data_IF_325131012174
#
_entry.id   IF_325131012174
#
_cell.length_a   1.000
_cell.length_b   1.000
_cell.length_c   1.000
_cell.angle_alpha   90.00
_cell.angle_beta   90.00
_cell.angle_gamma   90.00
#
_symmetry.space_group_name_H-M   'P 1'
#
loop_
_entity.id
_entity.type
_entity.pdbx_description
1 polymer ?
#
# COMPACT_ATOMS: atom_id res chain seq x y z
N UNK A 1 6.35 9.16 -8.00
CA UNK A 1 6.97 9.82 -7.21
C UNK A 1 6.92 9.84 -5.63
N UNK A 2 7.68 10.34 -4.82
CA UNK A 2 7.63 10.66 -3.35
C UNK A 2 6.96 12.12 -3.03
N UNK A 3 5.81 12.07 -2.98
CA UNK A 3 5.21 13.52 -2.19
C UNK A 3 5.64 14.56 -1.42
N UNK A 4 6.53 13.83 -0.80
CA UNK A 4 7.27 14.85 0.73
C UNK A 4 8.22 15.56 0.02
N UNK A 5 8.49 15.15 -1.63
CA UNK A 5 9.87 15.84 -2.12
C UNK A 5 9.58 17.05 -3.05
N UNK A 6 8.61 16.56 -3.63
CA UNK A 6 7.50 17.57 -4.41
C UNK A 6 7.66 19.56 -3.82
N UNK A 7 8.20 20.03 -4.88
CA UNK A 7 8.41 21.54 -4.83
C UNK A 7 8.27 22.48 -5.53
N UNK A 8 7.38 23.20 -6.38
CA UNK A 8 7.01 23.55 -7.10
C UNK A 8 6.30 25.37 -7.00
N UNK A 9 7.07 26.15 -7.31
CA UNK A 9 7.08 27.78 -7.48
C UNK A 9 6.57 28.55 -5.89
N UNK A 10 7.49 27.15 -5.15
CA UNK A 10 7.10 27.36 -3.95
C UNK A 10 6.09 26.78 -2.70
N UNK A 11 5.31 25.93 -3.46
CA UNK A 11 4.74 25.11 -2.60
C UNK A 11 4.95 24.02 -2.40
N UNK A 12 4.56 23.17 -1.55
CA UNK A 12 4.91 21.82 -0.98
C UNK A 12 3.13 20.68 -1.18
N UNK A 13 4.17 19.47 -0.67
CA UNK A 13 2.31 18.70 -0.41
C UNK A 13 1.46 18.80 0.60
N UNK A 14 1.45 20.33 1.44
CA UNK A 14 0.64 20.75 2.66
C UNK A 14 -0.15 21.71 1.44
N UNK A 15 0.30 22.69 0.49
CA UNK A 15 -0.19 23.34 -0.05
C UNK A 15 -1.44 22.41 -0.57
N UNK A 16 -1.46 21.23 -1.30
CA UNK A 16 -2.26 20.71 -1.78
C UNK A 16 -3.29 19.60 -0.99
N UNK A 17 -2.70 19.43 0.35
CA UNK A 17 -3.50 18.78 1.08
C UNK A 17 -4.64 20.25 1.25
N UNK A 18 -4.42 21.26 2.07
CA UNK A 18 -5.15 22.13 2.23
C UNK A 18 -6.37 22.85 1.08
N UNK A 19 -5.67 23.08 -0.73
CA UNK A 19 -6.67 22.89 -1.35
C UNK A 19 -7.42 21.80 -1.70
N UNK A 20 -7.37 21.01 -1.22
CA UNK A 20 -8.16 19.91 -1.29
C UNK A 20 -9.21 19.55 -0.18
N UNK A 21 -8.56 20.08 1.01
CA UNK A 21 -9.78 20.15 1.81
C UNK A 21 -10.73 21.47 1.48
N UNK A 22 -10.55 22.68 0.91
CA UNK A 22 -10.81 23.72 0.85
C UNK A 22 -12.27 22.98 -0.27
N UNK A 23 -11.80 22.51 -1.09
CA UNK A 23 -12.53 22.27 -2.27
C UNK A 23 -13.63 20.96 -1.56
N UNK A 24 -13.89 20.87 -0.13
CA UNK A 24 -14.73 19.86 -0.09
C UNK A 24 -13.74 17.99 -0.06
N UNK A 25 -13.03 17.72 0.33
CA UNK A 25 -12.54 16.05 0.55
C UNK A 25 -12.58 15.94 1.25
N UNK A 26 -13.21 15.38 1.71
CA UNK A 26 -14.10 14.23 3.33
C UNK A 26 -12.79 14.13 3.91
N UNK A 27 -11.44 13.29 2.90
CA UNK A 27 -10.06 12.72 3.95
C UNK A 27 -8.86 13.06 3.00
N UNK A 28 -7.63 13.34 3.50
CA UNK A 28 -6.74 13.35 2.77
C UNK A 28 -5.84 12.33 3.07
N UNK A 29 -5.14 12.06 2.53
CA UNK A 29 -3.91 10.47 2.61
C UNK A 29 -2.49 10.92 1.66
N UNK A 30 -1.87 11.10 2.73
CA UNK A 30 -0.33 11.05 1.58
C UNK A 30 0.17 9.81 1.85
N UNK A 31 0.82 9.36 1.09
CA UNK A 31 1.77 7.67 0.55
C UNK A 31 2.86 8.53 0.55
N UNK A 32 3.77 7.72 1.85
CA UNK A 32 5.30 7.92 1.52
C UNK A 32 6.06 6.97 1.93
N UNK A 33 7.31 7.17 0.85
CA UNK A 33 8.30 5.54 1.32
C UNK A 33 9.15 5.96 2.49
N UNK A 34 8.55 6.95 3.32
CA UNK A 34 9.13 7.23 4.15
C UNK A 34 10.72 7.51 4.47
N UNK A 35 11.59 7.78 3.50
CA UNK A 35 13.02 7.75 2.90
C UNK A 35 13.07 9.18 3.18
N UNK A 36 12.23 10.04 3.71
CA UNK A 36 12.81 11.26 4.28
C UNK A 36 12.18 11.91 5.27
N UNK A 37 12.22 12.67 6.12
CA UNK A 37 11.40 13.47 7.12
C UNK A 37 10.31 13.58 6.73
N UNK A 38 8.81 13.08 7.04
CA UNK A 38 7.77 13.50 7.17
C UNK A 38 7.05 14.10 8.19
N UNK A 39 7.25 14.47 9.12
CA UNK A 39 6.90 14.83 10.47
C UNK A 39 6.15 16.63 9.98
N UNK A 40 6.93 17.12 9.57
CA UNK A 40 5.83 18.35 8.67
C UNK A 40 5.09 17.94 8.07
N UNK A 41 4.31 17.16 7.56
CA UNK A 41 3.01 17.37 7.05
C UNK A 41 1.79 17.36 7.74
N UNK A 42 0.81 17.71 7.27
CA UNK A 42 -0.22 17.60 7.97
C UNK A 42 -1.50 16.62 7.23
N UNK A 43 -1.65 15.73 6.63
CA UNK A 43 -2.54 15.13 5.73
C UNK A 43 -3.71 14.48 7.43
N UNK A 44 -4.75 14.25 6.99
CA UNK A 44 -5.91 13.37 7.78
C UNK A 44 -5.14 12.38 8.11
N UNK A 45 -4.73 11.57 6.90
CA UNK A 45 -4.20 10.36 7.08
C UNK A 45 -2.55 9.74 6.58
N UNK A 46 -1.45 9.08 7.33
CA UNK A 46 -0.21 8.63 6.05
C UNK A 46 -0.40 7.04 6.69
N UNK A 47 -0.54 6.82 4.89
CA UNK A 47 0.34 5.73 4.70
C UNK A 47 1.72 5.64 4.07
N UNK A 48 2.60 4.76 4.84
CA UNK A 48 4.13 4.42 4.64
C UNK A 48 3.46 2.62 3.85
N UNK A 49 4.79 2.97 2.25
CA UNK A 49 5.11 1.87 1.88
C UNK A 49 5.82 0.99 2.98
N UNK A 50 5.87 0.00 3.25
CA UNK A 50 6.63 -1.23 3.91
C UNK A 50 6.81 -2.56 3.49
N UNK A 51 7.48 -2.92 2.36
CA UNK A 51 7.57 -4.26 1.62
C UNK A 51 7.79 -5.37 2.46
N UNK A 52 7.94 -5.18 3.70
CA UNK A 52 8.52 -6.58 4.64
C UNK A 52 9.07 -5.93 5.89
N UNK A 53 10.31 -6.64 6.47
CA UNK A 53 11.01 -6.49 7.62
C UNK A 53 12.65 -6.85 6.89
N UNK A 54 13.27 -5.50 7.43
CA UNK A 54 14.85 -5.82 7.23
C UNK A 54 15.23 -5.97 5.87
N UNK A 55 15.68 -6.72 5.87
CA UNK A 55 16.03 -7.89 4.57
C UNK A 55 15.50 -7.56 3.58
N UNK A 56 14.19 -7.82 3.85
CA UNK A 56 13.10 -8.31 2.55
C UNK A 56 12.55 -6.71 2.19
N UNK A 57 12.36 -5.99 2.95
CA UNK A 57 12.28 -4.75 2.93
C UNK A 57 13.19 -4.57 1.50
N UNK A 58 14.57 -4.27 2.24
CA UNK A 58 15.30 -3.58 1.61
C UNK A 58 15.92 -4.59 0.32
N UNK A 59 15.58 -6.04 -0.02
CA UNK A 59 15.68 -6.26 -1.51
C UNK A 59 14.71 -6.09 -2.15
N UNK A 60 13.43 -5.05 -2.00
CA UNK A 60 12.47 -4.31 -2.49
C UNK A 60 12.83 -3.23 -2.91
N UNK A 61 13.07 -2.80 -2.15
CA UNK A 61 13.12 -0.86 -2.02
C UNK A 61 14.59 -0.47 -2.04
N UNK A 62 15.90 -1.34 -1.80
CA UNK A 62 17.38 -0.63 -1.55
C UNK A 62 17.68 -0.81 -0.42
N UNK A 63 19.19 -1.02 -0.13
CA UNK A 63 19.88 -1.27 0.80
C UNK A 63 19.60 -0.18 2.13
N UNK A 64 19.25 -0.88 3.26
CA UNK A 64 19.52 0.36 4.72
C UNK A 64 18.39 0.94 4.59
N UNK A 65 17.13 0.88 3.69
CA UNK A 65 16.06 1.43 3.61
C UNK A 65 15.22 1.28 4.51
N UNK A 66 14.61 0.14 5.02
CA UNK A 66 13.72 -0.35 6.37
C UNK A 66 14.47 0.21 7.29
N UNK A 67 15.85 0.31 8.03
CA UNK A 67 16.30 1.07 8.86
C UNK A 67 15.73 2.71 9.02
N UNK A 68 15.89 3.45 7.68
CA UNK A 68 15.67 4.96 7.45
C UNK A 68 14.13 4.81 7.66
N UNK A 69 13.45 4.25 7.14
CA UNK A 69 11.92 3.81 7.40
C UNK A 69 11.24 3.87 8.70
N UNK A 70 11.70 3.22 9.41
CA UNK A 70 12.29 2.57 11.04
C UNK A 70 12.39 4.21 11.55
N UNK A 71 13.58 4.96 11.62
CA UNK A 71 13.49 5.87 12.37
C UNK A 71 13.18 7.28 11.69
N UNK A 72 12.56 7.40 10.51
CA UNK A 72 11.25 8.18 9.87
C UNK A 72 10.18 8.17 11.04
N UNK A 73 9.63 6.86 10.98
CA UNK A 73 8.10 6.42 11.69
C UNK A 73 8.80 7.10 13.02
N UNK A 74 9.30 6.76 13.49
CA UNK A 74 9.71 7.18 15.46
C UNK A 74 9.80 8.11 15.02
N UNK A 75 10.73 9.06 14.10
CA UNK A 75 10.42 10.64 14.36
C UNK A 75 9.30 11.37 14.11
N UNK A 76 8.61 10.81 13.33
CA UNK A 76 7.22 11.77 12.73
C UNK A 76 6.33 12.27 13.36
N UNK A 77 6.22 11.83 14.84
CA UNK A 77 5.45 11.92 15.72
C UNK A 77 3.43 11.31 15.24
N UNK A 78 3.81 11.38 14.32
CA UNK A 78 2.30 10.39 13.83
C UNK A 78 2.19 8.90 14.89
N UNK A 79 0.72 8.93 15.15
CA UNK A 79 0.13 7.68 15.69
C UNK A 79 -0.93 6.80 15.49
N UNK A 80 -1.28 7.13 14.13
CA UNK A 80 -1.84 6.39 13.35
C UNK A 80 -1.80 6.32 11.58
N UNK A 81 -0.42 5.35 12.00
CA UNK A 81 0.17 5.03 10.22
C UNK A 81 -0.76 4.03 9.71
N UNK A 82 -0.70 4.27 8.93
CA UNK A 82 -1.03 2.78 8.21
C UNK A 82 -0.16 2.75 7.04
N UNK A 83 0.60 0.94 7.30
CA UNK A 83 1.54 0.47 6.45
C UNK A 83 1.07 -0.29 5.74
N UNK A 84 1.41 0.02 4.36
CA UNK A 84 0.78 -0.78 2.83
C UNK A 84 2.36 -1.65 2.63
N UNK A 85 2.16 -3.25 2.52
CA UNK A 85 2.94 -4.27 2.02
C UNK A 85 2.12 -4.37 0.04
N UNK A 86 2.92 -4.40 -0.40
CA UNK A 86 2.82 -5.41 -1.59
C UNK A 86 3.80 -6.51 -1.46
N UNK A 87 2.95 -7.40 -1.66
CA UNK A 87 3.94 -9.16 -1.88
C UNK A 87 4.16 -9.50 -2.86
N UNK A 88 5.32 -9.84 -2.99
CA UNK A 88 5.99 -10.45 -3.92
C UNK A 88 6.78 -11.87 -4.07
N UNK A 89 7.36 -11.92 -5.37
CA UNK A 89 8.52 -13.05 -4.84
C UNK A 89 9.35 -12.83 -4.10
N UNK A 90 9.73 -11.76 -4.13
CA UNK A 90 11.51 -11.13 -3.35
C UNK A 90 11.16 -11.16 -1.88
N UNK A 91 9.68 -10.56 -0.99
CA UNK A 91 9.15 -10.41 -0.37
C UNK A 91 8.28 -11.60 0.97
N UNK A 92 7.25 -12.81 0.35
CA UNK A 92 6.28 -12.82 0.76
C UNK A 92 6.76 -13.88 1.76
N UNK A 93 7.79 -14.30 2.17
CA UNK A 93 8.33 -14.88 3.52
C UNK A 93 7.84 -13.49 4.94
N UNK A 94 8.41 -12.54 4.50
CA UNK A 94 8.27 -11.47 5.57
C UNK A 94 7.02 -11.14 5.91
N UNK A 95 5.55 -11.71 5.60
CA UNK A 95 4.12 -11.45 5.53
C UNK A 95 3.81 -11.21 7.24
N UNK A 96 4.35 -12.64 7.96
CA UNK A 96 3.88 -12.67 8.92
C UNK A 96 4.72 -11.85 10.15
N UNK A 97 6.02 -11.79 10.00
CA UNK A 97 6.96 -10.21 10.43
C UNK A 97 6.46 -9.30 10.37
N UNK A 98 5.76 -8.81 9.20
CA UNK A 98 5.68 -7.20 8.73
C UNK A 98 4.06 -7.35 10.01
N UNK A 99 2.89 -7.97 9.72
CA UNK A 99 2.02 -8.08 10.49
C UNK A 99 2.50 -8.07 12.22
N UNK A 100 3.52 -8.72 12.59
CA UNK A 100 3.62 -9.06 13.79
C UNK A 100 4.46 -7.52 14.18
N UNK A 101 5.08 -6.99 13.75
CA UNK A 101 5.94 -5.56 13.39
C UNK A 101 4.73 -4.14 13.64
N UNK A 102 3.92 -4.45 12.59
CA UNK A 102 2.33 -3.65 12.83
C UNK A 102 1.91 -3.62 13.89
N UNK A 103 1.49 -4.53 14.63
CA UNK A 103 1.09 -4.73 16.03
C UNK A 103 2.23 -4.25 16.85
N UNK A 104 3.22 -4.55 16.89
CA UNK A 104 3.81 -4.37 17.84
C UNK A 104 4.41 -2.65 18.01
N UNK A 105 4.22 -2.41 17.07
CA UNK A 105 4.90 -0.37 16.83
C UNK A 105 3.73 0.49 17.08
N UNK A 106 3.91 0.98 18.35
CA UNK A 106 2.80 1.86 18.91
C UNK A 106 2.52 3.47 17.73
N UNK A 107 3.51 3.51 16.57
CA UNK A 107 2.90 4.71 15.62
C UNK A 107 1.81 3.86 14.94
N UNK A 108 2.31 2.20 14.47
CA UNK A 108 1.45 1.65 13.28
C UNK A 108 -0.25 1.45 13.87
N UNK A 109 -0.97 1.77 13.12
CA UNK A 109 -2.61 1.76 13.54
C UNK A 109 -2.78 0.30 13.11
N UNK A 110 -2.59 0.39 11.60
CA UNK A 110 -2.77 -0.66 10.96
C UNK A 110 -1.99 -1.49 9.78
N UNK A 111 -2.18 -2.98 9.54
CA UNK A 111 -1.28 -2.98 7.94
C UNK A 111 -2.09 -3.50 6.74
N UNK A 112 -2.19 -2.84 6.04
CA UNK A 112 -2.86 -3.15 4.71
C UNK A 112 -1.98 -3.86 3.70
N UNK A 113 -2.41 -5.45 3.48
CA UNK A 113 -1.83 -6.60 2.33
C UNK A 113 -2.48 -6.70 0.95
N UNK A 114 -1.40 -6.42 0.07
CA UNK A 114 -1.88 -6.41 -1.10
C UNK A 114 -0.79 -7.57 -2.21
N UNK A 115 -1.32 -7.75 -3.39
CA UNK A 115 -0.21 -8.73 -3.67
C UNK A 115 0.23 -7.41 -5.60
N UNK A 116 1.60 -8.56 -5.83
CA UNK A 116 2.06 -7.74 -6.72
C UNK A 116 1.17 -7.54 -8.10
N UNK A 117 0.76 -6.72 -8.74
CA UNK A 117 0.06 -6.77 -10.09
C UNK A 117 1.07 -6.61 -11.12
N UNK A 118 1.53 -8.10 -12.30
CA UNK A 118 2.81 -8.27 -12.80
C UNK A 118 2.05 -6.97 -13.97
N UNK A 119 3.22 -5.87 -14.05
CA UNK A 119 3.42 -4.74 -15.44
C UNK A 119 4.56 -5.37 -16.53
N UNK A 120 4.44 -5.12 -17.32
CA UNK A 120 5.74 -5.32 -18.69
C UNK A 120 7.36 -5.40 -17.86
N UNK A 121 8.10 -6.34 -18.02
CA UNK A 121 9.38 -6.35 -17.07
C UNK A 121 9.24 -6.52 -15.43
N UNK A 122 8.46 -6.81 -14.82
CA UNK A 122 8.38 -6.89 -13.28
C UNK A 122 7.68 -8.38 -13.19
N UNK A 123 7.46 -9.26 -14.52
CA UNK A 123 6.88 -10.29 -14.55
C UNK A 123 7.15 -11.68 -13.36
N UNK A 124 8.63 -11.53 -13.11
CA UNK A 124 9.31 -12.17 -12.02
C UNK A 124 9.33 -11.91 -10.33
N UNK A 125 8.50 -10.69 -10.20
CA UNK A 125 8.47 -10.42 -8.89
C UNK A 125 6.36 -11.11 -8.62
N UNK A 126 6.00 -11.95 -9.45
CA UNK A 126 4.60 -12.71 -9.57
C UNK A 126 4.99 -13.41 -8.56
N UNK A 127 3.97 -14.01 -7.46
CA UNK A 127 3.73 -15.09 -6.68
C UNK A 127 2.97 -16.43 -7.87
N UNK A 128 3.25 -17.70 -7.32
CA UNK A 128 2.31 -18.08 -7.64
C UNK A 128 1.20 -18.00 -7.00
N UNK A 129 -0.17 -18.09 -8.20
CA UNK A 129 -2.05 -18.66 -7.48
C UNK A 129 -1.59 -18.87 -5.91
N UNK A 130 -1.40 -20.83 -5.70
CA UNK A 130 -1.22 -21.42 -4.55
C UNK A 130 -0.82 -20.90 -4.16
N UNK A 131 0.56 -19.89 -3.72
CA UNK A 131 0.39 -19.12 -2.73
C UNK A 131 -0.06 -17.50 -2.25
N UNK A 132 -0.35 -17.19 -3.25
CA UNK A 132 -1.28 -15.92 -3.04
C UNK A 132 -2.49 -16.31 -2.45
N UNK A 133 -3.42 -17.30 -2.50
CA UNK A 133 -4.38 -18.01 -1.71
C UNK A 133 -3.89 -18.64 -0.32
N UNK A 134 -2.27 -18.65 -0.11
CA UNK A 134 -2.05 -19.85 1.12
C UNK A 134 -1.79 -18.28 2.17
N UNK A 135 -0.83 -16.89 1.72
CA UNK A 135 -0.95 -15.68 2.03
C UNK A 135 -2.62 -15.31 2.30
N UNK A 136 -3.48 -15.42 1.09
CA UNK A 136 -4.93 -14.73 1.86
C UNK A 136 -5.37 -15.10 3.29
N UNK A 137 -5.08 -16.82 3.13
CA UNK A 137 -5.94 -17.73 3.97
C UNK A 137 -5.11 -17.20 5.51
N UNK A 138 -3.74 -17.20 5.44
CA UNK A 138 -3.01 -16.73 6.77
C UNK A 138 -3.49 -15.35 7.17
N UNK A 139 -3.47 -14.05 5.99
CA UNK A 139 -4.16 -13.12 6.84
C UNK A 139 -5.12 -13.02 7.32
N UNK A 140 -6.59 -13.86 6.60
CA UNK A 140 -7.70 -14.32 7.25
C UNK A 140 -7.67 -14.63 8.87
N UNK A 141 -6.56 -15.73 9.07
CA UNK A 141 -6.54 -15.90 9.71
C UNK A 141 -5.89 -15.01 11.67
N UNK A 142 -4.79 -14.25 10.66
CA UNK A 142 -4.53 -13.47 11.77
C UNK A 142 -5.69 -12.39 11.83
N UNK A 143 -6.45 -11.97 10.72
CA UNK A 143 -7.61 -10.76 10.98
C UNK A 143 -8.51 -11.07 11.84
N UNK A 144 -8.99 -12.46 12.23
CA UNK A 144 -9.64 -13.13 13.04
C UNK A 144 -8.90 -13.34 14.60
N UNK A 145 -7.65 -13.53 14.67
CA UNK A 145 -7.41 -12.94 16.30
C UNK A 145 -7.11 -11.82 16.36
N UNK A 146 -7.56 -10.61 15.66
CA UNK A 146 -7.53 -9.54 15.94
C UNK A 146 -6.10 -8.84 16.06
N UNK A 147 -5.65 -9.43 14.96
CA UNK A 147 -4.33 -8.52 14.47
C UNK A 147 -4.73 -7.45 13.71
N UNK A 148 -3.94 -6.11 13.88
CA UNK A 148 -4.46 -4.92 12.90
C UNK A 148 -4.29 -4.79 11.40
N UNK A 149 -5.37 -5.82 10.86
CA UNK A 149 -5.75 -5.86 9.01
C UNK A 149 -5.68 -4.89 9.08
N UNK A 150 -5.59 -3.92 7.98
CA UNK A 150 -6.56 -2.91 7.39
C UNK A 150 -7.79 -3.69 6.13
N UNK A 151 -7.43 -4.89 5.29
CA UNK A 151 -8.30 -5.21 4.56
C UNK A 151 -9.39 -5.93 5.16
N UNK A 152 -10.51 -5.68 4.44
CA UNK A 152 -12.00 -6.70 4.91
C UNK A 152 -11.80 -7.83 5.01
N UNK A 153 -12.69 -8.69 5.63
CA UNK A 153 -12.77 -9.80 5.54
C UNK A 153 -13.13 -10.04 4.26
N UNK A 154 -14.49 -9.52 3.41
CA UNK A 154 -14.95 -9.73 2.17
C UNK A 154 -14.08 -9.34 1.17
N UNK A 155 -13.38 -8.14 1.04
CA UNK A 155 -12.00 -7.83 -0.13
C UNK A 155 -11.09 -9.02 -0.17
N UNK A 156 -10.34 -9.70 1.37
CA UNK A 156 -9.87 -10.78 0.70
C UNK A 156 -10.58 -11.94 0.53
N UNK A 157 -11.39 -12.49 0.57
CA UNK A 157 -12.31 -13.01 0.19
C UNK A 157 -12.78 -12.99 -1.27
N UNK A 158 -12.75 -11.57 -1.98
CA UNK A 158 -13.11 -11.48 -3.16
C UNK A 158 -11.79 -11.64 -4.40
N UNK A 159 -10.58 -11.12 -3.66
CA UNK A 159 -9.34 -11.41 -4.24
C UNK A 159 -9.05 -12.72 -4.40
N UNK A 160 -9.41 -13.61 -3.76
CA UNK A 160 -9.34 -14.96 -3.60
C UNK A 160 -10.38 -15.38 -4.59
N UNK A 161 -11.83 -15.58 -4.75
CA UNK A 161 -12.29 -15.46 -6.08
C UNK A 161 -11.62 -15.37 -7.43
N UNK A 162 -11.44 -14.03 -7.50
CA UNK A 162 -10.78 -13.44 -8.41
C UNK A 162 -9.86 -14.32 -9.13
N UNK A 163 -8.85 -15.09 -8.08
CA UNK A 163 -7.41 -15.47 -8.35
C UNK A 163 -7.68 -16.74 -8.77
N UNK A 164 -9.18 -17.10 -8.44
CA UNK A 164 -9.45 -18.62 -8.55
C UNK A 164 -10.24 -18.79 -9.70
N UNK A 165 -10.56 -17.35 -10.65
CA UNK A 165 -11.15 -17.28 -12.01
C UNK A 165 -12.91 -17.03 -12.03
N UNK A 166 -13.30 -17.36 -11.10
CA UNK A 166 -14.25 -16.91 -10.17
C UNK A 166 -15.13 -15.86 -10.50
N UNK A 167 -14.22 -14.61 -10.41
CA UNK A 167 -14.94 -13.49 -10.76
C UNK A 167 -13.92 -12.80 -11.39
N UNK A 168 -14.08 -11.49 -12.21
CA UNK A 168 -13.65 -10.58 -12.59
C UNK A 168 -13.49 -8.84 -12.36
N UNK A 169 -12.49 -8.76 -11.68
CA UNK A 169 -12.73 -7.07 -10.85
C UNK A 169 -12.70 -6.09 -11.52
N UNK A 170 -11.79 -6.49 -12.38
CA UNK A 170 -11.80 -4.74 -13.67
C UNK A 170 -13.29 -4.53 -14.22
N UNK A 171 -14.20 -5.46 -14.40
CA UNK A 171 -15.12 -5.34 -14.92
C UNK A 171 -16.21 -4.50 -14.34
N UNK A 172 -15.85 -4.28 -13.45
CA UNK A 172 -17.14 -3.90 -12.09
C UNK A 172 -16.56 -2.59 -11.07
N UNK A 173 -15.12 -2.43 -11.70
CA UNK A 173 -14.14 -1.82 -10.39
C UNK A 173 -14.30 -0.23 -10.90
N UNK A 174 -14.96 0.37 -10.28
CA UNK A 174 -15.25 2.14 -10.79
C UNK A 174 -14.79 2.91 -9.34
N UNK A 175 -14.16 2.43 -8.25
CA UNK A 175 -13.55 3.11 -6.89
C UNK A 175 -12.72 4.06 -7.34
N UNK A 176 -11.75 4.29 -7.91
CA UNK A 176 -10.74 5.20 -7.78
C UNK A 176 -10.39 6.08 -9.22
N UNK A 177 -10.58 7.12 -9.46
CA UNK A 177 -10.35 8.08 -10.54
C UNK A 177 -8.56 8.28 -10.39
N UNK A 178 -8.10 8.48 -11.27
CA UNK A 178 -6.89 8.72 -11.33
C UNK A 178 -6.46 10.15 -11.86
N UNK A 179 -5.67 11.28 -11.76
CA UNK A 179 -5.27 12.44 -12.21
C UNK A 179 -3.73 12.06 -12.55
N UNK A 180 -3.54 11.80 -14.08
CA UNK A 180 -2.39 11.80 -14.36
C UNK A 180 -1.63 12.98 -14.26
N UNK A 181 -0.38 12.97 -14.30
CA UNK A 181 0.83 14.13 -14.22
C UNK A 181 0.36 15.79 -15.54
N UNK A 182 -0.61 14.65 -16.38
CA UNK A 182 -0.79 16.01 -17.64
C UNK A 182 -2.07 16.40 -17.20
N UNK A 183 -2.43 16.44 -16.25
CA UNK A 183 -3.98 16.92 -15.24
C UNK A 183 -5.13 15.99 -16.11
N UNK A 184 -4.89 15.09 -17.21
CA UNK A 184 -6.02 13.97 -17.31
C UNK A 184 -6.52 13.31 -16.59
N UNK A 185 -7.92 12.99 -17.06
CA UNK A 185 -8.33 11.74 -15.42
C UNK A 185 -9.14 10.16 -15.93
N UNK A 186 -8.45 9.49 -15.30
CA UNK A 186 -9.17 8.18 -15.97
C UNK A 186 -9.51 7.38 -14.81
N UNK A 187 -9.71 6.03 -15.10
CA UNK A 187 -9.69 4.86 -13.77
C UNK A 187 -8.85 4.69 -13.72
N UNK A 188 -8.71 3.27 -12.79
CA UNK A 188 -7.40 2.50 -12.59
C UNK A 188 -6.45 2.25 -13.64
N UNK A 189 -4.98 2.46 -13.67
CA UNK A 189 -4.37 2.12 -14.40
C UNK A 189 -4.53 0.66 -15.07
N UNK A 190 -4.84 -0.09 -14.44
CA UNK A 190 -5.12 -1.22 -15.30
C UNK A 190 -6.63 -1.54 -15.30
N UNK A 191 -7.06 -0.75 -15.89
CA UNK A 191 -8.55 -0.74 -15.71
C UNK A 191 -8.88 -1.16 -17.12
N UNK A 192 -9.78 -2.48 -16.99
CA UNK A 192 -9.98 -3.22 -18.69
C UNK A 192 -8.74 -3.95 -19.07
N UNK A 193 -7.81 -3.87 -18.88
CA UNK A 193 -6.63 -5.00 -19.75
C UNK A 193 -6.61 -5.98 -18.58
N UNK A 194 -5.36 -6.88 -18.92
CA UNK A 194 -5.37 -8.15 -18.50
C UNK A 194 -4.72 -8.03 -17.18
N UNK A 195 -4.19 -7.04 -16.77
CA UNK A 195 -3.88 -6.65 -14.90
C UNK A 195 -5.18 -6.65 -14.38
N UNK A 196 -6.64 -6.62 -14.74
CA UNK A 196 -7.74 -6.48 -13.86
C UNK A 196 -8.01 -7.89 -13.58
N UNK A 197 -7.09 -9.26 -14.31
CA UNK A 197 -7.62 -10.33 -13.79
C UNK A 197 -6.84 -10.86 -13.00
N UNK A 198 -5.73 -10.61 -12.69
CA UNK A 198 -4.42 -10.75 -11.43
C UNK A 198 -4.28 -9.48 -10.41
N UNK A 199 -5.05 -8.58 -10.30
CA UNK A 199 -5.46 -7.34 -9.60
C UNK A 199 -5.29 -8.27 -8.40
N UNK A 200 -4.33 -7.98 -7.53
CA UNK A 200 -4.25 -7.91 -6.05
C UNK A 200 -4.70 -7.07 -5.04
N UNK A 201 -5.48 -5.58 -5.35
CA UNK A 201 -5.98 -4.46 -4.83
C UNK A 201 -7.58 -5.09 -4.91
N UNK A 202 -7.91 -4.63 -3.06
CA UNK A 202 -8.90 -4.90 -3.08
C UNK A 202 -9.92 -4.28 -1.69
#
# INVERSE_FOLDING_TARGET
GEPTLWKQDGRTINDLIDAALEIGFFSITVTTNAQQDFSWIHPQSIWVSMDGVGEYHDRVRGEGTFARLEENIAASGFKHICVNMVVNALNYESVDAAIEYAKNNPAIEQISINFHTPYPGTEYLKLPKEKEIEIINKVLEYKRRGYPIMNSRSGLKLMKRNMLGKIQLGKECFVTNFIYTDGSRGLCLGYGTEQCRVCGFC
#
